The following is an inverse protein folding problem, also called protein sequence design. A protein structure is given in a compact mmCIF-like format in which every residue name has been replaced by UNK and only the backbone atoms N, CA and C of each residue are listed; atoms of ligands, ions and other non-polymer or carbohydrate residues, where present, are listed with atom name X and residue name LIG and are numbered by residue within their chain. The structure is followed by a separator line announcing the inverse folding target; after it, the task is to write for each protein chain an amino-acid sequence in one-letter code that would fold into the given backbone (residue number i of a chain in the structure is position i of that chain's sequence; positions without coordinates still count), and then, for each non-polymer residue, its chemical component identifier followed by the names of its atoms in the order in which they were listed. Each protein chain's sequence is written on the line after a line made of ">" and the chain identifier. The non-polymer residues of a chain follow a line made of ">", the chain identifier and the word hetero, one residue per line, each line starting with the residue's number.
data_IF_367639218629
#
_entry.id   IF_367639218629
#
_cell.length_a   1.000
_cell.length_b   1.000
_cell.length_c   1.000
_cell.angle_alpha   90.00
_cell.angle_beta   90.00
_cell.angle_gamma   90.00
#
_symmetry.space_group_name_H-M   'P 1'
#
loop_
_entity.id
_entity.type
_entity.pdbx_description
1 polymer ?
#
# COMPACT_ATOMS: atom_id res chain seq x y z
N UNK A 1 -8.90 -20.81 -0.43
CA UNK A 1 -9.10 -19.85 -0.71
C UNK A 1 -10.51 -19.00 -0.57
N UNK A 2 -10.91 -18.24 -0.29
CA UNK A 2 -12.24 -17.72 -0.12
C UNK A 2 -12.36 -16.51 -1.12
N UNK A 3 -12.73 -15.92 -2.15
CA UNK A 3 -12.09 -14.55 -3.00
C UNK A 3 -13.55 -13.91 -3.07
N UNK A 4 -13.60 -12.65 -2.49
CA UNK A 4 -14.16 -12.06 -2.77
C UNK A 4 -14.03 -10.39 -3.14
N UNK A 5 -14.82 -9.92 -4.12
CA UNK A 5 -14.24 -8.64 -4.53
C UNK A 5 -15.36 -7.21 -4.08
N UNK A 6 -14.64 -6.57 -3.73
CA UNK A 6 -15.28 -4.78 -2.46
C UNK A 6 -15.52 -4.01 -4.10
N UNK A 7 -16.70 -3.22 -4.44
CA UNK A 7 -16.79 -2.06 -4.98
C UNK A 7 -16.50 -0.75 -4.12
N UNK A 8 -16.27 -0.90 -2.72
CA UNK A 8 -16.32 0.06 -2.03
C UNK A 8 -14.73 0.66 -2.15
N UNK A 9 -14.58 1.47 -1.09
CA UNK A 9 -13.14 1.99 -0.82
C UNK A 9 -12.45 0.30 0.23
N UNK A 10 -11.17 0.19 0.01
CA UNK A 10 -10.29 -0.82 0.47
C UNK A 10 -10.44 -0.61 1.73
N UNK A 11 -10.80 0.63 2.51
CA UNK A 11 -10.80 1.14 3.81
C UNK A 11 -12.42 0.00 4.89
N UNK A 12 -13.02 -0.25 3.76
CA UNK A 12 -14.25 -0.85 4.53
C UNK A 12 -14.12 -2.69 4.35
N UNK A 13 -12.57 -2.77 3.51
CA UNK A 13 -12.35 -4.28 3.47
C UNK A 13 -11.93 -4.40 5.83
N UNK A 14 -12.65 -5.21 6.25
CA UNK A 14 -12.94 -5.74 7.67
C UNK A 14 -11.81 -6.95 7.75
N UNK A 15 -10.49 -6.65 7.16
CA UNK A 15 -9.04 -7.60 7.29
C UNK A 15 -8.63 -7.11 7.66
N UNK A 16 -7.48 -8.40 8.52
CA UNK A 16 -6.32 -8.14 9.08
C UNK A 16 -5.05 -7.56 8.70
N UNK A 17 -5.18 -7.89 7.53
CA UNK A 17 -3.93 -7.10 6.42
C UNK A 17 -4.26 -6.53 4.98
N UNK A 18 -3.81 -5.88 4.80
CA UNK A 18 -3.94 -5.36 3.35
C UNK A 18 -2.57 -5.12 2.31
N UNK A 19 -2.51 -6.26 1.32
CA UNK A 19 -1.50 -6.27 -0.02
C UNK A 19 -1.54 -5.12 -0.25
N UNK A 20 -0.59 -4.32 -0.60
CA UNK A 20 -0.89 -3.63 -1.63
C UNK A 20 -0.04 -3.11 -2.62
N UNK A 21 0.14 -3.37 -4.23
CA UNK A 21 1.38 -3.34 -4.60
C UNK A 21 1.99 -2.14 -5.01
N UNK A 22 3.33 -2.09 -5.01
CA UNK A 22 3.95 -0.49 -5.22
C UNK A 22 5.02 -0.88 -6.37
N UNK A 23 4.95 -0.21 -7.44
CA UNK A 23 5.90 -0.01 -8.53
C UNK A 23 6.24 0.57 -8.44
N UNK A 24 7.69 0.69 -9.18
CA UNK A 24 9.02 1.20 -9.44
C UNK A 24 8.55 3.02 -9.55
N UNK A 25 9.31 4.04 -8.90
CA UNK A 25 8.64 5.03 -8.96
C UNK A 25 7.35 5.49 -8.55
N UNK A 26 6.44 4.59 -7.97
CA UNK A 26 5.37 5.48 -7.22
C UNK A 26 5.79 6.06 -6.13
N UNK A 27 4.82 6.96 -6.14
CA UNK A 27 4.91 7.99 -4.62
C UNK A 27 4.17 7.80 -3.78
N UNK A 28 4.42 7.85 -2.81
CA UNK A 28 3.17 7.94 -1.38
C UNK A 28 2.18 8.59 -1.70
N UNK A 29 2.45 10.03 -2.19
CA UNK A 29 1.16 10.80 -2.80
C UNK A 29 0.29 10.74 -4.04
N UNK A 30 0.67 9.45 -4.46
CA UNK A 30 -0.36 8.65 -5.93
C UNK A 30 -1.43 8.11 -5.53
N UNK A 31 -2.31 8.34 -5.67
CA UNK A 31 -3.59 6.51 -5.96
C UNK A 31 -4.14 6.42 -4.60
N UNK A 32 -3.76 5.34 -4.92
CA UNK A 32 -4.45 4.62 -3.32
C UNK A 32 -3.23 4.55 -2.46
N UNK A 33 -1.83 4.95 -2.72
CA UNK A 33 -0.76 5.09 -1.82
C UNK A 33 -1.05 6.05 -0.92
N UNK A 34 -1.76 7.37 -1.63
CA UNK A 34 -1.97 8.27 -0.78
C UNK A 34 -2.90 8.10 0.79
N UNK A 35 -4.34 7.31 -0.07
CA UNK A 35 -5.19 7.09 0.92
C UNK A 35 -4.57 6.30 2.07
N UNK A 36 -3.19 5.24 1.76
CA UNK A 36 -3.12 4.30 2.90
C UNK A 36 -2.04 5.18 3.60
N UNK A 37 -1.12 5.75 2.88
CA UNK A 37 -0.24 6.89 3.55
C UNK A 37 -1.12 7.52 5.16
N UNK A 38 -1.96 7.86 4.43
CA UNK A 38 -2.59 9.04 5.18
C UNK A 38 -3.40 7.95 6.87
N UNK A 39 -3.87 7.13 6.43
CA UNK A 39 -4.23 5.84 7.45
C UNK A 39 -3.33 5.98 7.94
N UNK A 40 -1.90 5.58 7.96
CA UNK A 40 -0.75 4.91 8.57
C UNK A 40 0.19 5.99 9.64
N UNK A 41 -0.66 7.20 9.02
CA UNK A 41 0.04 8.63 9.81
C UNK A 41 1.44 8.94 8.71
N UNK A 42 1.41 8.58 7.72
CA UNK A 42 3.04 9.24 6.32
C UNK A 42 4.09 8.11 6.62
N UNK A 43 3.62 6.59 7.45
CA UNK A 43 4.67 5.23 7.45
C UNK A 43 4.91 4.92 5.79
N UNK A 44 4.03 5.09 4.88
CA UNK A 44 4.28 4.86 3.65
C UNK A 44 5.36 5.41 2.94
N UNK A 45 5.17 6.78 2.95
CA UNK A 45 6.12 7.62 2.61
C UNK A 45 7.53 7.73 2.96
N UNK A 46 7.41 7.21 4.45
CA UNK A 46 8.86 6.85 4.78
C UNK A 46 9.69 5.77 4.74
N UNK A 47 8.95 4.77 4.78
CA UNK A 47 9.25 3.94 3.65
C UNK A 47 9.73 3.97 2.82
N UNK A 48 9.26 3.97 1.97
CA UNK A 48 9.86 4.20 0.39
C UNK A 48 11.30 5.68 0.24
N UNK A 49 10.91 6.46 1.22
CA UNK A 49 12.05 7.60 1.42
C UNK A 49 13.36 6.66 2.18
N UNK A 50 12.92 6.09 3.07
CA UNK A 50 13.87 5.41 3.70
C UNK A 50 14.59 4.13 2.17
N UNK A 51 14.12 4.02 1.12
CA UNK A 51 14.36 2.66 0.16
C UNK A 51 14.08 1.44 0.13
N UNK A 52 13.48 1.15 1.53
CA UNK A 52 13.25 -0.34 2.30
C UNK A 52 12.47 -0.99 1.29
N UNK A 53 11.34 -0.32 0.22
CA UNK A 53 10.73 -0.98 -1.43
C UNK A 53 11.10 0.37 -2.26
N UNK A 54 11.85 -0.61 -3.50
CA UNK A 54 11.79 0.14 -4.08
C UNK A 54 11.05 -0.32 -5.60
N UNK A 55 10.01 -0.57 -5.66
CA UNK A 55 9.07 -1.61 -6.65
C UNK A 55 9.55 -2.14 -7.64
N UNK A 56 10.64 -2.58 -6.89
CA UNK A 56 11.08 -4.32 -7.92
C UNK A 56 10.12 -5.56 -7.19
N UNK A 57 10.64 -6.17 -8.63
CA UNK A 57 10.33 -7.66 -8.75
C UNK A 57 10.10 -8.43 -7.26
N UNK A 58 9.08 -8.75 -7.08
CA UNK A 58 9.16 -9.81 -5.32
C UNK A 58 9.90 -8.83 -4.18
N UNK A 59 9.46 -7.81 -3.55
CA UNK A 59 10.18 -7.09 -2.94
C UNK A 59 9.00 -6.77 -1.86
N UNK A 60 9.07 -6.86 -0.83
CA UNK A 60 8.04 -6.36 0.30
C UNK A 60 8.55 -5.52 1.45
N UNK A 61 7.57 -5.00 2.15
CA UNK A 61 7.88 -4.27 3.28
C UNK A 61 6.71 -4.58 4.13
N UNK A 62 7.10 -4.78 5.76
CA UNK A 62 5.99 -4.70 6.28
C UNK A 62 6.17 -3.94 7.31
#
# INVERSE_FOLDING_TARGET
>A
MEFQGIGSKFTAASVEALAVVVFKDDKATDGILKELDALTGGQVADTIKAKEINGGQGETAL
#
